data_IF_332357828701
#
_entry.id   IF_332357828701
#
_cell.length_a   1.000
_cell.length_b   1.000
_cell.length_c   1.000
_cell.angle_alpha   90.00
_cell.angle_beta   90.00
_cell.angle_gamma   90.00
#
_symmetry.space_group_name_H-M   'P 1'
#
loop_
_entity.id
_entity.type
_entity.pdbx_description
1 polymer ?
#
# COMPACT_ATOMS: atom_id res chain seq x y z
N UNK A 1 -21.30 -41.95 -59.48
CA UNK A 1 -21.71 -41.41 -60.60
C UNK A 1 -22.00 -40.74 -60.35
N UNK A 2 -21.99 -39.79 -61.55
CA UNK A 2 -22.26 -38.33 -62.70
C UNK A 2 -23.37 -37.02 -61.68
N UNK A 3 -22.78 -36.38 -61.22
CA UNK A 3 -22.81 -35.42 -62.28
C UNK A 3 -23.98 -34.50 -62.14
N UNK A 4 -23.87 -33.13 -62.43
CA UNK A 4 -24.99 -31.90 -62.60
C UNK A 4 -24.50 -30.63 -62.34
N UNK A 5 -23.81 -29.78 -63.16
CA UNK A 5 -23.51 -28.46 -63.38
C UNK A 5 -24.76 -28.01 -64.03
N UNK A 6 -25.26 -26.89 -63.75
CA UNK A 6 -25.92 -25.93 -64.54
C UNK A 6 -25.32 -24.55 -63.70
N UNK A 7 -25.04 -23.65 -64.76
CA UNK A 7 -24.41 -22.28 -64.88
C UNK A 7 -25.23 -21.57 -65.06
N UNK A 8 -25.75 -20.23 -64.52
CA UNK A 8 -27.06 -19.03 -64.77
C UNK A 8 -26.30 -17.68 -64.07
N UNK A 9 -25.64 -17.08 -65.48
CA UNK A 9 -25.32 -15.59 -65.00
C UNK A 9 -26.18 -14.72 -65.31
N UNK A 10 -25.58 -13.37 -64.83
CA UNK A 10 -26.40 -12.32 -65.34
C UNK A 10 -26.87 -10.91 -64.51
N UNK A 11 -27.26 -9.94 -64.20
CA UNK A 11 -26.15 -8.94 -63.67
C UNK A 11 -26.05 -7.83 -62.87
N UNK A 12 -25.55 -7.34 -62.52
CA UNK A 12 -25.47 -6.22 -61.42
C UNK A 12 -25.91 -4.92 -61.64
N UNK A 13 -26.29 -4.60 -60.39
CA UNK A 13 -26.90 -2.87 -59.94
C UNK A 13 -26.03 -2.39 -59.00
N UNK A 14 -24.94 -1.36 -59.55
CA UNK A 14 -24.01 -0.41 -58.87
C UNK A 14 -24.42 0.57 -58.03
N UNK A 15 -24.91 0.14 -57.09
CA UNK A 15 -25.33 1.31 -55.11
C UNK A 15 -24.00 2.04 -55.30
N UNK A 16 -24.08 3.09 -55.22
CA UNK A 16 -23.18 4.18 -55.13
C UNK A 16 -23.60 4.41 -53.31
N UNK A 17 -23.40 3.86 -52.21
CA UNK A 17 -23.48 4.28 -50.87
C UNK A 17 -22.26 5.58 -50.52
N UNK A 18 -23.45 6.45 -49.83
CA UNK A 18 -23.06 7.86 -49.56
C UNK A 18 -21.67 7.42 -48.73
N UNK A 19 -20.54 8.25 -47.86
CA UNK A 19 -19.36 8.33 -46.85
C UNK A 19 -20.40 8.65 -45.76
N UNK A 20 -20.12 7.61 -44.48
CA UNK A 20 -21.02 7.68 -43.54
C UNK A 20 -20.30 8.58 -42.44
N UNK A 21 -20.79 10.12 -41.91
CA UNK A 21 -20.58 10.82 -41.18
C UNK A 21 -19.34 9.66 -39.94
N UNK A 22 -18.44 11.02 -40.14
CA UNK A 22 -17.38 11.23 -39.06
C UNK A 22 -17.91 10.77 -37.72
N UNK A 23 -17.00 10.07 -37.12
CA UNK A 23 -17.58 10.07 -35.14
C UNK A 23 -17.25 11.14 -34.65
N UNK A 24 -18.44 11.58 -33.75
CA UNK A 24 -17.82 12.92 -33.01
C UNK A 24 -17.31 12.73 -32.22
N UNK A 25 -15.67 13.83 -31.93
CA UNK A 25 -15.03 13.89 -31.16
C UNK A 25 -15.32 14.00 -29.59
N UNK A 26 -14.89 13.12 -28.97
CA UNK A 26 -15.37 12.60 -27.59
C UNK A 26 -14.89 14.31 -26.43
N UNK A 27 -15.92 14.68 -25.15
CA UNK A 27 -15.37 15.44 -24.90
C UNK A 27 -14.40 15.40 -24.02
N UNK A 28 -13.12 16.43 -23.80
CA UNK A 28 -11.84 15.94 -23.14
C UNK A 28 -12.33 16.21 -22.03
N UNK A 29 -11.26 15.02 -21.12
CA UNK A 29 -11.64 14.85 -19.88
C UNK A 29 -11.60 16.38 -18.65
N UNK A 30 -12.53 16.69 -18.33
CA UNK A 30 -12.73 17.72 -17.14
C UNK A 30 -11.77 17.32 -15.97
N UNK A 31 -11.00 18.48 -16.11
CA UNK A 31 -9.81 18.59 -15.25
C UNK A 31 -9.95 18.66 -13.66
N UNK A 32 -10.14 18.01 -13.30
CA UNK A 32 -10.67 18.13 -11.56
C UNK A 32 -10.08 19.18 -11.08
N UNK A 33 -10.58 19.94 -10.31
CA UNK A 33 -9.48 20.96 -9.53
C UNK A 33 -8.58 20.36 -8.39
N UNK A 34 -6.95 20.50 -8.79
CA UNK A 34 -6.45 20.06 -7.87
C UNK A 34 -6.16 20.39 -6.58
N UNK A 35 -6.64 20.09 -5.66
CA UNK A 35 -6.46 20.78 -4.50
C UNK A 35 -5.52 20.79 -3.94
N UNK A 36 -4.71 22.49 -3.39
CA UNK A 36 -3.77 22.73 -2.91
C UNK A 36 -3.65 22.52 -1.42
N UNK A 37 -2.54 22.30 -0.93
CA UNK A 37 -2.37 22.41 0.57
C UNK A 37 -3.09 23.70 1.65
N UNK A 38 -3.59 24.55 0.63
CA UNK A 38 -4.27 25.31 1.29
C UNK A 38 -5.90 25.02 1.72
N UNK A 39 -6.29 24.17 0.56
CA UNK A 39 -7.92 24.01 0.85
C UNK A 39 -7.50 22.99 1.66
N UNK A 40 -7.00 22.62 2.22
CA UNK A 40 -7.71 21.62 3.69
C UNK A 40 -7.63 22.16 4.36
N UNK A 41 -8.74 21.90 5.36
CA UNK A 41 -8.87 22.61 6.21
C UNK A 41 -7.95 22.17 7.95
N UNK A 42 -7.76 22.91 8.51
CA UNK A 42 -6.74 22.57 9.90
C UNK A 42 -7.67 21.26 10.84
N UNK A 43 -7.22 20.58 10.78
CA UNK A 43 -7.90 19.47 11.44
C UNK A 43 -7.73 19.85 12.93
N UNK A 44 -9.05 19.58 13.56
CA UNK A 44 -9.95 19.99 14.76
C UNK A 44 -9.78 18.78 15.88
N UNK A 45 -8.22 18.78 16.31
CA UNK A 45 -8.38 17.94 17.74
C UNK A 45 -9.04 17.85 18.70
N UNK A 46 -9.30 19.12 18.85
CA UNK A 46 -10.79 19.30 19.75
C UNK A 46 -12.30 18.62 19.39
N UNK A 47 -12.28 19.07 18.67
CA UNK A 47 -13.53 18.44 17.99
C UNK A 47 -13.34 16.64 18.04
N UNK A 48 -12.05 15.43 17.48
CA UNK A 48 -11.77 14.42 17.43
C UNK A 48 -11.71 14.14 19.13
N UNK A 49 -11.81 14.73 19.71
CA UNK A 49 -11.53 14.64 21.41
C UNK A 49 -12.60 14.45 22.12
N UNK A 50 -13.33 15.54 21.50
CA UNK A 50 -14.92 15.64 21.66
C UNK A 50 -15.81 14.69 21.03
N UNK A 51 -15.59 13.95 20.12
CA UNK A 51 -16.09 13.13 19.13
C UNK A 51 -15.75 11.60 20.40
N UNK A 52 -14.45 11.71 20.45
CA UNK A 52 -14.24 10.24 21.35
C UNK A 52 -14.34 10.13 22.66
N UNK A 53 -14.73 11.13 23.22
CA UNK A 53 -15.35 11.40 24.73
C UNK A 53 -17.02 10.72 24.97
N UNK A 54 -17.51 12.13 23.77
CA UNK A 54 -18.88 11.80 24.18
C UNK A 54 -19.62 10.62 22.96
N UNK A 55 -19.63 10.09 22.08
CA UNK A 55 -19.87 9.69 20.66
C UNK A 55 -18.84 8.70 20.28
N UNK A 56 -18.22 8.20 20.82
CA UNK A 56 -17.25 6.76 20.37
C UNK A 56 -17.79 5.81 19.72
N UNK A 57 -19.17 6.10 19.28
CA UNK A 57 -19.90 5.11 18.01
C UNK A 57 -19.91 5.91 16.91
N UNK A 58 -19.19 6.92 16.65
CA UNK A 58 -19.13 8.01 15.66
C UNK A 58 -18.41 6.99 14.81
N UNK A 59 -17.30 6.33 15.64
CA UNK A 59 -16.57 6.02 14.57
C UNK A 59 -16.78 4.75 13.56
N UNK A 60 -17.31 3.57 14.69
CA UNK A 60 -18.15 2.71 13.92
C UNK A 60 -19.05 2.78 12.78
N UNK A 61 -20.19 4.07 12.75
CA UNK A 61 -20.47 4.64 11.77
C UNK A 61 -19.92 5.44 10.89
N UNK A 62 -19.13 5.93 10.95
CA UNK A 62 -18.39 6.23 9.73
C UNK A 62 -17.65 5.28 8.88
N UNK A 63 -17.16 4.22 9.80
CA UNK A 63 -16.72 3.18 8.38
C UNK A 63 -17.80 2.30 8.01
N UNK A 64 -19.27 2.66 8.78
CA UNK A 64 -20.27 1.75 8.02
C UNK A 64 -20.82 2.74 6.61
N UNK A 65 -20.71 4.16 6.81
CA UNK A 65 -21.07 5.18 6.08
C UNK A 65 -20.38 5.11 4.98
N UNK A 66 -18.94 4.73 4.57
CA UNK A 66 -17.98 5.18 4.33
C UNK A 66 -18.09 4.31 2.45
N UNK A 67 -18.14 4.89 1.10
CA UNK A 67 -18.26 4.70 -0.01
C UNK A 67 -16.94 3.24 0.28
N UNK A 68 -16.87 2.51 -0.80
CA UNK A 68 -16.01 1.70 -0.39
C UNK A 68 -16.07 1.26 -2.46
N UNK A 69 -14.40 1.41 -2.35
CA UNK A 69 -13.98 0.41 -3.63
C UNK A 69 -13.37 -0.95 -3.87
N UNK A 70 -13.13 -1.11 -4.94
CA UNK A 70 -12.47 -2.16 -5.25
C UNK A 70 -10.86 -2.05 -5.13
N UNK A 71 -10.40 -3.13 -4.53
CA UNK A 71 -8.36 -2.82 -4.17
C UNK A 71 -8.28 -2.67 -5.37
N UNK A 72 -8.14 -2.76 -6.19
CA UNK A 72 -7.58 -2.46 -7.83
C UNK A 72 -8.29 -1.93 -8.26
N UNK A 73 -7.85 -0.32 -8.41
CA UNK A 73 -8.77 0.37 -10.05
C UNK A 73 -8.54 -0.58 -11.46
N UNK A 74 -8.80 0.56 -12.56
CA UNK A 74 -8.64 -0.63 -13.71
C UNK A 74 -7.48 -0.12 -14.26
N UNK A 75 -6.50 0.58 -13.78
CA UNK A 75 -4.86 0.42 -13.75
C UNK A 75 -4.38 -0.97 -13.58
N UNK A 76 -4.86 -1.70 -12.31
CA UNK A 76 -4.49 -2.60 -11.45
C UNK A 76 -3.18 -2.15 -10.85
N UNK A 77 -2.97 -1.38 -10.86
CA UNK A 77 -2.29 -0.69 -9.80
C UNK A 77 -2.44 -0.02 -8.59
N UNK A 78 -2.00 0.14 -7.25
CA UNK A 78 -1.74 0.61 -5.92
C UNK A 78 -1.07 1.38 -6.29
N UNK A 79 -1.28 2.79 -5.21
CA UNK A 79 -0.97 3.97 -4.65
C UNK A 79 -1.31 3.93 -3.30
N UNK A 80 -0.83 3.05 -2.02
CA UNK A 80 -1.17 3.11 -0.56
C UNK A 80 0.26 4.27 0.07
N UNK A 81 -0.62 4.90 0.96
CA UNK A 81 0.04 5.73 1.53
C UNK A 81 0.18 5.56 3.01
N UNK A 82 1.52 4.94 3.69
CA UNK A 82 2.17 4.03 5.07
C UNK A 82 1.76 5.34 5.97
N UNK A 83 1.06 4.65 7.18
CA UNK A 83 1.24 5.73 8.48
C UNK A 83 1.31 4.92 10.04
N UNK A 84 1.86 3.58 9.50
CA UNK A 84 1.89 2.49 10.71
C UNK A 84 3.06 3.10 11.93
N UNK A 85 3.79 3.78 11.88
CA UNK A 85 5.40 3.53 11.91
C UNK A 85 4.74 4.01 13.88
N UNK A 86 4.19 5.38 13.95
CA UNK A 86 4.31 5.80 15.45
C UNK A 86 3.57 4.40 16.35
N UNK A 87 3.12 3.49 16.16
CA UNK A 87 2.67 2.76 17.15
C UNK A 87 3.87 1.56 17.44
N UNK A 88 4.96 1.48 16.85
CA UNK A 88 6.22 0.57 17.09
C UNK A 88 7.31 1.76 17.55
N UNK A 89 6.45 2.92 17.94
CA UNK A 89 8.08 3.64 18.86
C UNK A 89 8.74 4.80 17.32
N UNK A 90 8.25 4.19 16.07
CA UNK A 90 9.21 4.84 14.58
C UNK A 90 8.52 5.67 14.42
N UNK A 91 9.03 7.20 15.53
CA UNK A 91 8.85 8.55 15.06
C UNK A 91 9.56 9.62 14.23
N UNK A 92 10.84 8.86 13.97
CA UNK A 92 11.69 9.33 13.34
C UNK A 92 11.95 9.50 11.38
N UNK A 93 11.74 10.41 10.67
CA UNK A 93 12.23 10.46 9.75
C UNK A 93 13.68 11.22 9.42
N UNK A 94 14.38 10.58 8.77
CA UNK A 94 15.61 10.89 8.49
C UNK A 94 16.36 11.25 9.29
N UNK A 95 16.76 12.82 9.82
CA UNK A 95 17.99 13.08 11.01
C UNK A 95 16.29 13.97 12.03
N UNK A 96 15.14 13.78 11.69
CA UNK A 96 14.17 14.60 12.48
C UNK A 96 13.68 13.57 13.77
N UNK A 97 13.95 13.54 14.69
CA UNK A 97 13.90 12.21 15.77
C UNK A 97 11.89 12.04 16.14
N UNK A 98 11.36 13.00 15.72
CA UNK A 98 9.85 13.27 16.57
C UNK A 98 9.12 13.74 15.46
N UNK A 99 9.76 13.03 13.67
CA UNK A 99 8.60 14.10 12.40
C UNK A 99 7.21 13.48 12.57
N UNK A 100 6.95 12.22 13.00
CA UNK A 100 5.38 11.94 13.15
C UNK A 100 4.97 11.83 14.13
N UNK A 101 5.30 12.66 15.05
CA UNK A 101 5.16 12.49 16.62
C UNK A 101 3.77 13.58 16.78
N UNK A 102 3.63 14.77 16.07
CA UNK A 102 2.48 15.80 16.05
C UNK A 102 1.66 15.18 15.31
N UNK A 103 0.41 14.50 15.95
CA UNK A 103 -0.64 14.26 15.53
C UNK A 103 -1.44 15.04 14.39
N UNK A 104 -1.75 16.07 14.74
CA UNK A 104 -2.68 17.04 14.28
C UNK A 104 -1.85 17.42 12.61
N UNK A 105 -0.65 17.41 12.79
CA UNK A 105 0.75 17.71 11.84
C UNK A 105 0.50 16.54 11.08
N UNK A 106 0.59 14.88 11.27
CA UNK A 106 0.48 13.86 10.74
C UNK A 106 -0.81 13.75 10.07
N UNK A 107 -1.94 13.83 10.65
CA UNK A 107 -3.11 13.79 10.09
C UNK A 107 -3.63 14.84 9.02
N UNK A 108 -3.16 15.78 9.09
CA UNK A 108 -3.57 17.63 7.50
C UNK A 108 -2.41 16.47 6.84
N UNK A 109 -1.25 16.07 6.87
CA UNK A 109 -0.38 15.27 5.60
C UNK A 109 -0.83 14.40 4.84
N UNK A 110 -1.71 13.29 6.13
CA UNK A 110 -2.82 12.05 5.23
C UNK A 110 -3.82 12.71 4.53
N UNK A 111 -4.41 13.70 5.23
CA UNK A 111 -5.60 14.37 4.13
C UNK A 111 -5.23 14.71 2.98
N UNK A 112 -3.98 15.75 3.16
CA UNK A 112 -3.78 16.32 1.84
C UNK A 112 -3.12 15.13 0.54
N UNK A 113 -2.25 14.55 1.10
CA UNK A 113 -2.07 13.14 0.70
C UNK A 113 -3.32 11.88 0.13
N UNK A 114 -4.03 12.26 0.79
CA UNK A 114 -5.03 10.88 0.57
C UNK A 114 -6.34 12.30 -0.31
N UNK A 115 -5.83 13.33 -0.62
CA UNK A 115 -6.92 14.12 -1.91
C UNK A 115 -6.45 14.27 -3.11
N UNK A 116 -4.94 13.90 -3.19
CA UNK A 116 -4.32 13.83 -4.20
C UNK A 116 -5.00 12.87 -5.67
N UNK A 117 -5.25 13.17 -6.70
CA UNK A 117 -5.75 12.19 -7.70
C UNK A 117 -4.31 10.81 -7.92
N UNK A 118 -5.08 9.66 -7.96
CA UNK A 118 -3.87 8.73 -8.45
C UNK A 118 -3.81 7.97 -7.11
N UNK A 119 -4.40 8.80 -5.46
CA UNK A 119 -3.74 7.83 -4.56
C UNK A 119 -5.04 7.41 -4.08
N UNK A 120 -4.83 5.79 -3.96
CA UNK A 120 -5.71 4.66 -3.85
C UNK A 120 -6.21 4.91 -2.42
N UNK A 121 -5.27 5.12 -1.46
CA UNK A 121 -5.88 4.43 0.10
C UNK A 121 -4.61 4.67 1.01
N UNK A 122 -5.23 4.26 2.10
CA UNK A 122 -3.81 4.34 3.28
C UNK A 122 -4.01 3.27 4.34
N UNK A 123 -2.72 2.51 4.72
CA UNK A 123 -1.99 1.81 5.81
C UNK A 123 -2.00 2.34 6.68
N UNK A 124 -2.54 2.40 8.21
CA UNK A 124 -2.34 2.71 9.23
C UNK A 124 -2.84 1.66 10.40
N UNK A 125 -2.76 2.45 11.81
CA UNK A 125 -2.98 1.66 13.11
C UNK A 125 -4.25 2.33 13.27
N UNK A 126 -5.00 1.59 14.23
CA UNK A 126 -6.40 1.80 14.10
C UNK A 126 -6.55 3.11 14.93
N UNK A 127 -6.00 3.99 15.97
CA UNK A 127 -6.02 5.15 16.13
C UNK A 127 -5.95 5.75 15.11
N UNK A 128 -5.20 6.01 13.93
CA UNK A 128 -4.96 6.89 12.73
C UNK A 128 -5.98 6.33 11.90
N UNK A 129 -6.50 5.47 11.84
CA UNK A 129 -7.54 5.03 10.78
C UNK A 129 -9.12 5.88 11.29
N UNK A 130 -9.31 5.72 12.43
CA UNK A 130 -10.49 6.49 13.63
C UNK A 130 -10.57 7.65 13.35
N UNK A 131 -9.04 8.22 13.35
CA UNK A 131 -8.98 10.07 13.17
C UNK A 131 -9.66 10.48 11.57
N UNK A 132 -9.10 9.55 10.69
CA UNK A 132 -8.99 9.56 9.36
C UNK A 132 -10.59 9.34 8.97
N UNK A 133 -11.56 7.93 9.41
CA UNK A 133 -12.70 7.92 9.56
C UNK A 133 -13.81 9.34 9.59
N UNK A 134 -13.51 9.87 11.36
CA UNK A 134 -13.79 10.85 11.62
C UNK A 134 -13.91 12.15 11.24
N UNK A 135 -12.80 12.45 10.00
CA UNK A 135 -12.41 13.28 8.73
C UNK A 135 -13.23 13.20 7.91
N UNK A 136 -13.57 12.30 7.25
CA UNK A 136 -14.45 11.82 6.21
C UNK A 136 -13.03 11.57 5.28
N UNK A 137 -11.81 11.39 5.51
CA UNK A 137 -10.77 11.52 4.71
C UNK A 137 -10.63 9.81 3.69
N UNK A 138 -11.78 8.73 4.26
CA UNK A 138 -11.22 7.31 3.59
C UNK A 138 -12.71 7.36 3.04
N UNK A 139 -13.35 8.14 2.31
CA UNK A 139 -14.79 7.85 1.45
C UNK A 139 -13.82 7.41 0.11
N UNK A 140 -14.44 6.88 -0.57
CA UNK A 140 -13.81 5.76 -1.88
C UNK A 140 -12.30 5.46 -2.10
N UNK A 141 -12.04 5.59 -0.55
CA UNK A 141 -10.27 5.11 -0.18
C UNK A 141 -10.55 3.44 0.33
N UNK A 142 -8.83 2.33 -0.61
CA UNK A 142 -8.61 1.25 0.36
C UNK A 142 -8.48 1.36 1.85
N UNK A 143 -8.52 0.80 2.63
CA UNK A 143 -7.92 1.24 3.58
C UNK A 143 -7.67 -0.31 4.31
N UNK A 144 -6.33 0.32 4.62
CA UNK A 144 -5.59 -1.30 5.10
C UNK A 144 -5.42 -1.31 6.60
N UNK A 145 -5.50 -2.07 7.49
CA UNK A 145 -5.71 -2.10 9.07
C UNK A 145 -3.94 -2.55 9.09
N UNK A 146 -3.41 -2.28 9.81
CA UNK A 146 -1.97 -2.28 10.53
C UNK A 146 -2.28 -3.90 11.56
N UNK A 147 -1.93 -5.01 11.44
CA UNK A 147 -2.06 -6.06 12.08
C UNK A 147 -1.14 -6.58 13.28
N UNK A 148 -0.24 -5.96 13.23
CA UNK A 148 0.90 -6.03 14.16
C UNK A 148 1.77 -5.05 14.07
N UNK A 149 3.11 -4.26 15.24
CA UNK A 149 3.47 -3.27 15.13
C UNK A 149 4.94 -3.64 14.13
N UNK A 150 5.45 -4.39 14.07
CA UNK A 150 6.45 -5.15 13.75
C UNK A 150 7.57 -4.96 15.01
N UNK A 151 7.21 -5.07 16.10
CA UNK A 151 7.61 -4.69 17.16
C UNK A 151 8.08 -3.44 17.58
N UNK A 152 8.37 -3.57 18.89
CA UNK A 152 8.55 -1.87 19.43
C UNK A 152 10.17 -1.61 19.69
N UNK A 153 10.29 -0.41 17.98
CA UNK A 153 11.98 0.04 17.97
C UNK A 153 12.92 -0.10 18.93
N UNK A 154 14.12 -0.82 19.01
CA UNK A 154 15.17 -0.93 20.30
C UNK A 154 14.41 -1.58 21.20
N UNK A 155 13.46 -2.33 20.96
CA UNK A 155 13.46 -3.01 22.91
C UNK A 155 14.04 -4.72 22.15
N UNK A 156 14.60 -5.16 23.68
CA UNK A 156 15.11 -6.49 23.67
C UNK A 156 14.03 -7.27 22.83
N UNK A 157 13.01 -7.80 22.64
CA UNK A 157 12.04 -8.66 22.26
C UNK A 157 11.33 -7.74 20.93
N UNK A 158 12.05 -7.58 20.36
CA UNK A 158 11.74 -6.66 19.64
C UNK A 158 11.06 -7.26 18.33
N UNK A 159 11.22 -9.09 17.92
CA UNK A 159 11.45 -9.85 17.33
C UNK A 159 10.22 -10.99 17.70
N UNK A 160 9.94 -11.25 18.94
CA UNK A 160 8.60 -11.66 19.56
C UNK A 160 7.24 -10.62 19.60
N UNK A 161 7.04 -10.38 18.05
CA UNK A 161 5.90 -9.29 17.91
C UNK A 161 4.92 -9.76 17.42
N UNK A 162 4.33 -9.80 18.80
CA UNK A 162 2.32 -10.87 18.60
C UNK A 162 1.50 -9.36 17.89
N UNK A 163 0.79 -10.52 17.11
CA UNK A 163 -0.77 -8.98 17.03
C UNK A 163 -1.18 -8.81 18.04
N UNK A 164 -1.31 -7.33 18.34
CA UNK A 164 -2.01 -6.20 18.82
C UNK A 164 -2.48 -5.06 18.13
N UNK A 165 -2.38 -5.04 17.13
CA UNK A 165 -3.38 -4.38 15.61
C UNK A 165 -4.23 -4.54 15.41
N UNK A 166 -5.32 -4.38 14.16
CA UNK A 166 -6.44 -5.32 14.17
C UNK A 166 -6.51 -6.46 13.34
N UNK A 167 -7.54 -7.34 14.29
CA UNK A 167 -7.65 -9.00 13.71
C UNK A 167 -8.34 -8.73 12.72
N UNK A 168 -8.46 -10.40 11.80
CA UNK A 168 -9.15 -10.53 10.73
C UNK A 168 -10.85 -10.36 10.53
N UNK A 169 -11.15 -10.19 12.04
CA UNK A 169 -12.42 -10.15 12.12
C UNK A 169 -13.15 -8.42 12.53
N UNK A 170 -11.90 -7.90 13.12
CA UNK A 170 -11.90 -6.12 12.92
C UNK A 170 -12.33 -5.23 11.97
N UNK A 171 -11.00 -5.93 10.90
CA UNK A 171 -10.69 -5.88 9.42
C UNK A 171 -12.16 -6.12 8.63
N UNK A 172 -12.85 -6.74 8.93
CA UNK A 172 -13.77 -7.54 8.28
C UNK A 172 -15.45 -6.70 8.99
N UNK A 173 -15.27 -6.50 10.16
CA UNK A 173 -16.59 -5.50 10.67
C UNK A 173 -16.45 -3.71 10.34
N UNK A 174 -15.04 -3.40 10.68
CA UNK A 174 -15.27 -2.43 9.78
C UNK A 174 -15.05 -2.13 8.08
N UNK A 175 -15.02 -3.02 7.57
CA UNK A 175 -15.58 -2.91 6.02
C UNK A 175 -14.03 -2.49 5.50
N UNK A 176 -13.12 -2.79 6.06
CA UNK A 176 -11.87 -2.36 6.11
C UNK A 176 -11.57 -3.72 4.90
N UNK A 177 -10.53 -2.88 3.56
CA UNK A 177 -10.23 -3.63 2.44
C UNK A 177 -9.10 -4.74 2.56
N UNK A 178 -7.65 -4.56 3.28
CA UNK A 178 -7.32 -5.57 3.66
C UNK A 178 -6.50 -5.39 4.61
N UNK A 179 -5.80 -6.60 5.27
CA UNK A 179 -5.00 -6.23 6.46
C UNK A 179 -3.32 -6.04 6.17
N UNK A 180 -2.50 -5.87 6.69
CA UNK A 180 -1.24 -6.00 6.58
C UNK A 180 0.07 -6.10 8.00
N UNK A 181 1.01 -7.00 8.02
CA UNK A 181 1.85 -7.05 9.27
C UNK A 181 3.25 -7.35 8.46
N UNK A 182 4.25 -6.65 9.37
CA UNK A 182 5.51 -6.88 8.93
C UNK A 182 6.28 -8.14 9.41
N UNK A 183 6.79 -9.07 9.07
CA UNK A 183 7.24 -10.33 9.29
C UNK A 183 9.01 -10.48 9.45
N UNK A 184 9.58 -10.21 10.69
CA UNK A 184 10.98 -9.76 10.46
C UNK A 184 11.60 -11.55 11.16
N UNK A 185 12.11 -11.97 10.55
CA UNK A 185 12.91 -12.97 10.51
C UNK A 185 14.67 -13.17 10.58
N UNK A 186 15.45 -13.69 11.99
CA UNK A 186 16.57 -13.33 12.66
C UNK A 186 16.74 -15.25 12.89
N UNK A 187 17.73 -15.70 12.15
CA UNK A 187 17.73 -17.06 12.48
C UNK A 187 17.94 -17.54 13.40
N UNK A 188 19.41 -16.78 14.31
CA UNK A 188 19.68 -16.94 15.64
C UNK A 188 18.50 -16.01 16.85
N UNK A 189 17.29 -15.47 16.77
CA UNK A 189 16.27 -14.72 17.68
C UNK A 189 14.84 -16.07 17.75
N UNK A 190 15.08 -16.50 18.70
CA UNK A 190 14.05 -17.45 18.88
C UNK A 190 12.39 -16.44 18.77
N UNK A 191 12.53 -15.34 18.90
CA UNK A 191 11.09 -14.48 18.63
C UNK A 191 10.66 -14.80 16.78
N UNK A 192 11.62 -15.21 16.43
CA UNK A 192 11.37 -15.31 14.94
C UNK A 192 9.91 -16.26 15.17
N UNK A 193 10.26 -17.50 15.34
CA UNK A 193 9.28 -18.83 15.67
C UNK A 193 8.12 -18.54 15.64
N UNK A 194 7.89 -17.49 16.40
CA UNK A 194 6.11 -17.51 17.33
C UNK A 194 5.78 -16.87 15.98
N UNK A 195 6.55 -15.16 15.36
CA UNK A 195 6.48 -14.95 14.36
C UNK A 195 5.94 -15.14 13.15
N UNK A 196 6.85 -16.14 12.96
CA UNK A 196 6.36 -16.73 11.59
C UNK A 196 4.81 -17.79 11.70
N UNK A 197 4.89 -18.76 13.13
CA UNK A 197 3.56 -19.22 13.18
C UNK A 197 2.37 -18.30 13.27
N UNK A 198 2.46 -17.12 14.13
CA UNK A 198 1.24 -15.97 14.01
C UNK A 198 1.26 -15.65 12.56
N UNK A 199 1.89 -15.55 11.72
CA UNK A 199 1.87 -15.14 10.48
C UNK A 199 1.21 -15.96 9.63
N UNK A 200 1.28 -17.34 10.12
CA UNK A 200 0.58 -18.25 9.03
C UNK A 200 -0.91 -18.32 9.89
N UNK A 201 -1.24 -18.25 11.07
CA UNK A 201 -2.67 -18.39 11.30
C UNK A 201 -3.09 -17.07 11.08
N UNK A 202 -2.70 -16.23 10.66
CA UNK A 202 -3.11 -14.76 10.19
C UNK A 202 -3.65 -14.90 8.76
N UNK A 203 -2.41 -15.62 7.53
CA UNK A 203 -3.09 -15.60 6.32
C UNK A 203 -4.11 -16.58 6.17
N UNK A 204 -4.16 -17.83 7.16
CA UNK A 204 -5.38 -18.30 6.81
C UNK A 204 -6.83 -18.05 7.73
N UNK A 205 -6.66 -16.93 8.31
CA UNK A 205 -7.65 -16.54 9.01
C UNK A 205 -8.43 -15.42 8.11
N UNK A 206 -7.19 -14.52 7.39
CA UNK A 206 -8.07 -13.31 5.93
C UNK A 206 -8.27 -14.56 5.18
N UNK A 207 -7.81 -15.37 4.55
CA UNK A 207 -8.18 -16.01 2.97
C UNK A 207 -9.52 -16.15 3.77
N UNK A 208 -9.78 -16.77 4.78
CA UNK A 208 -11.09 -17.35 5.15
C UNK A 208 -11.93 -16.22 5.28
N UNK A 209 -11.71 -15.31 5.42
CA UNK A 209 -12.80 -14.17 5.11
C UNK A 209 -12.36 -13.17 3.82
N UNK A 210 -11.89 -14.17 2.97
CA UNK A 210 -11.21 -13.18 1.65
C UNK A 210 -11.22 -11.92 1.59
N UNK A 211 -10.21 -11.18 3.09
CA UNK A 211 -9.83 -10.26 2.67
C UNK A 211 -7.79 -10.38 2.26
N UNK A 212 -7.56 -9.96 1.54
CA UNK A 212 -6.30 -9.49 1.36
C UNK A 212 -5.39 -9.16 2.27
N UNK A 213 -4.25 -10.00 2.38
CA UNK A 213 -3.07 -9.61 3.31
C UNK A 213 -1.68 -9.75 2.68
N UNK A 214 -1.43 -8.39 3.13
CA UNK A 214 -0.04 -7.80 2.82
C UNK A 214 0.98 -8.22 3.57
N UNK A 215 1.75 -9.35 3.60
CA UNK A 215 3.06 -9.88 4.50
C UNK A 215 4.11 -8.61 3.83
N UNK A 216 4.95 -8.07 5.27
CA UNK A 216 6.59 -7.24 4.79
C UNK A 216 7.53 -7.83 5.51
N UNK A 217 8.10 -9.44 4.41
CA UNK A 217 8.81 -9.83 5.04
C UNK A 217 10.04 -9.08 4.85
N UNK A 218 11.15 -9.24 5.93
CA UNK A 218 12.34 -9.10 5.78
C UNK A 218 13.20 -9.99 6.69
N UNK A 219 14.53 -10.70 6.10
CA UNK A 219 15.87 -11.04 7.26
C UNK A 219 16.21 -9.96 7.65
N UNK A 220 16.63 -9.91 8.99
CA UNK A 220 16.82 -9.07 10.07
C UNK A 220 17.81 -9.38 10.87
N UNK A 221 18.98 -8.79 11.47
CA UNK A 221 20.00 -9.07 12.03
C UNK A 221 20.07 -8.23 13.57
N UNK A 222 20.14 -8.64 14.51
CA UNK A 222 20.79 -8.05 15.51
C UNK A 222 22.49 -7.33 15.63
N UNK A 223 22.53 -6.35 15.17
CA UNK A 223 23.95 -5.55 15.35
C UNK A 223 24.19 -5.60 16.68
N UNK A 224 25.74 -5.38 16.83
CA UNK A 224 26.65 -5.37 18.18
C UNK A 224 26.27 -4.47 19.05
N UNK A 225 25.59 -2.93 18.69
CA UNK A 225 25.34 -1.80 19.31
C UNK A 225 23.16 -2.49 19.64
N UNK A 226 23.18 -3.67 19.60
CA UNK A 226 21.48 -4.31 20.17
C UNK A 226 20.35 -3.52 19.09
N UNK A 227 20.89 -3.40 17.79
CA UNK A 227 20.27 -2.86 16.94
C UNK A 227 19.26 -3.99 15.58
N UNK A 228 17.99 -3.76 16.13
CA UNK A 228 17.97 -4.96 14.55
C UNK A 228 18.05 -3.83 13.34
N UNK A 229 18.09 -4.78 12.31
CA UNK A 229 18.45 -4.07 11.10
C UNK A 229 17.79 -5.16 10.15
N UNK A 230 17.27 -4.74 9.06
CA UNK A 230 16.97 -5.42 8.18
C UNK A 230 18.23 -5.53 6.97
N UNK A 231 18.45 -6.70 6.55
CA UNK A 231 19.31 -7.13 5.59
C UNK A 231 18.41 -6.76 3.96
N UNK A 232 18.57 -6.23 3.15
CA UNK A 232 18.54 -5.61 2.02
C UNK A 232 19.51 -5.94 0.91
N UNK A 233 20.01 -6.99 1.15
CA UNK A 233 20.98 -7.90 0.37
C UNK A 233 20.03 -8.57 -0.66
N UNK A 234 20.33 -8.97 -2.21
CA UNK A 234 19.70 -9.94 -3.03
C UNK A 234 19.16 -11.17 -2.50
N UNK A 235 20.22 -11.70 -2.00
CA UNK A 235 19.73 -12.96 -1.00
C UNK A 235 18.89 -13.26 -0.05
N UNK A 236 18.95 -11.99 0.74
CA UNK A 236 18.01 -11.97 1.90
C UNK A 236 16.50 -11.29 1.41
N UNK A 237 16.19 -9.97 0.76
CA UNK A 237 14.95 -10.10 -0.04
C UNK A 237 14.44 -11.34 -0.41
N UNK A 238 15.47 -12.01 -1.51
CA UNK A 238 15.05 -13.33 -1.55
C UNK A 238 14.20 -14.41 -1.19
N UNK A 239 14.88 -14.26 -0.17
CA UNK A 239 14.58 -15.89 1.36
C UNK A 239 13.47 -15.64 1.88
N UNK A 240 13.31 -14.12 2.53
CA UNK A 240 12.32 -13.28 3.00
C UNK A 240 11.13 -13.48 1.98
N UNK A 241 10.89 -13.29 0.87
CA UNK A 241 10.03 -13.23 0.03
C UNK A 241 9.55 -15.01 -0.39
N UNK A 242 10.37 -15.95 -0.54
CA UNK A 242 10.34 -17.46 -0.25
C UNK A 242 9.55 -17.79 0.76
N UNK A 243 10.32 -17.25 2.14
CA UNK A 243 9.80 -17.99 3.35
C UNK A 243 8.09 -17.73 3.12
N UNK A 244 7.81 -16.34 3.19
CA UNK A 244 6.55 -15.54 3.12
C UNK A 244 5.39 -15.85 2.26
N UNK A 245 6.29 -16.45 1.35
CA UNK A 245 5.13 -17.11 -0.07
C UNK A 245 4.72 -18.50 0.61
N UNK A 246 5.22 -19.44 1.55
CA UNK A 246 5.31 -20.57 1.87
C UNK A 246 4.37 -20.39 3.28
N UNK A 247 4.12 -19.52 3.77
CA UNK A 247 2.92 -19.29 4.85
C UNK A 247 1.80 -19.67 4.85
N UNK A 248 1.07 -20.44 6.00
CA UNK A 248 -0.67 -20.50 5.41
C UNK A 248 -0.82 -22.10 4.64
N UNK A 249 -1.98 -22.42 5.00
CA UNK A 249 -3.11 -23.65 4.11
C UNK A 249 -3.10 -23.21 3.04
N UNK A 250 -3.24 -21.57 2.53
CA UNK A 250 -3.51 -21.12 0.96
C UNK A 250 -3.03 -19.81 0.78
N UNK A 251 -2.53 -19.20 -0.26
CA UNK A 251 -1.94 -17.87 -0.55
C UNK A 251 -2.54 -17.33 -1.45
N UNK A 252 -4.25 -17.99 -1.86
CA UNK A 252 -5.08 -17.16 -2.44
C UNK A 252 -5.47 -15.40 -2.64
N UNK A 253 -5.17 -15.26 -0.88
CA UNK A 253 -5.41 -13.95 -0.73
C UNK A 253 -3.75 -13.43 -0.10
N UNK A 254 -3.11 -13.83 -0.21
CA UNK A 254 -1.93 -13.54 0.13
C UNK A 254 -0.92 -12.59 -0.83
N UNK A 255 -0.37 -11.10 -0.51
CA UNK A 255 0.21 -10.14 -1.27
C UNK A 255 1.60 -9.96 -0.06
N UNK A 256 2.70 -9.53 -1.34
CA UNK A 256 3.97 -9.38 -0.44
C UNK A 256 3.78 -8.08 -0.31
N UNK A 257 4.62 -7.12 0.33
CA UNK A 257 4.86 -5.77 0.70
C UNK A 257 6.37 -5.94 0.59
N UNK A 258 7.40 -5.47 -0.41
CA UNK A 258 8.93 -5.99 -0.37
C UNK A 258 9.65 -4.77 -0.42
N UNK A 259 10.44 -4.19 0.11
CA UNK A 259 11.53 -3.62 -0.14
C UNK A 259 12.19 -3.38 -1.54
N UNK A 260 13.04 -2.43 -2.70
CA UNK A 260 13.84 -2.80 -3.35
C UNK A 260 15.22 -3.08 -2.28
N UNK A 261 16.01 -4.24 -3.17
CA UNK A 261 17.16 -4.18 -3.00
C UNK A 261 18.46 -3.14 -2.67
N UNK A 262 18.95 -3.25 -2.42
CA UNK A 262 20.61 -2.64 -2.11
C UNK A 262 21.17 -2.10 -3.77
N UNK A 263 21.09 -2.93 -4.68
CA UNK A 263 21.25 -2.89 -5.92
C UNK A 263 20.03 -3.04 -6.77
N UNK A 264 19.65 -1.98 -7.28
CA UNK A 264 17.89 -2.11 -7.98
C UNK A 264 17.98 -2.84 -9.23
N UNK A 265 19.44 -3.47 -10.12
CA UNK A 265 19.14 -4.30 -10.98
C UNK A 265 18.90 -5.49 -10.44
N UNK A 266 19.04 -6.26 -9.47
CA UNK A 266 18.66 -7.50 -9.04
C UNK A 266 17.30 -7.75 -8.82
N UNK A 267 15.95 -6.77 -8.49
CA UNK A 267 15.03 -6.91 -8.43
C UNK A 267 13.96 -7.78 -9.40
N UNK A 268 14.58 -8.15 -10.39
CA UNK A 268 14.06 -8.68 -11.38
C UNK A 268 14.29 -10.51 -11.16
N UNK A 269 15.33 -10.85 -10.72
CA UNK A 269 15.84 -12.34 -10.17
C UNK A 269 15.18 -12.29 -8.61
N UNK A 270 15.12 -11.24 -7.57
CA UNK A 270 14.26 -11.14 -6.80
C UNK A 270 12.77 -11.41 -6.70
N UNK A 271 12.29 -10.66 -7.40
CA UNK A 271 10.91 -11.45 -7.75
C UNK A 271 10.55 -12.31 -8.65
N UNK A 272 11.34 -12.97 -9.47
CA UNK A 272 10.94 -14.02 -9.50
C UNK A 272 10.88 -15.39 -8.79
N UNK A 273 11.61 -15.30 -7.27
CA UNK A 273 11.28 -16.19 -6.15
C UNK A 273 9.50 -16.37 -5.96
N UNK A 274 8.74 -15.44 -6.34
CA UNK A 274 7.29 -15.65 -5.92
C UNK A 274 6.89 -15.13 -6.97
N UNK A 275 5.70 -16.04 -7.29
CA UNK A 275 4.24 -15.81 -8.32
C UNK A 275 3.35 -14.94 -7.11
N UNK A 276 3.20 -14.46 -6.21
CA UNK A 276 2.46 -13.10 -5.22
C UNK A 276 2.36 -11.97 -5.93
N UNK A 277 1.61 -11.43 -5.96
CA UNK A 277 0.94 -10.43 -6.06
C UNK A 277 1.94 -9.13 -5.26
N UNK A 278 2.90 -8.17 -5.44
CA UNK A 278 3.81 -7.74 -4.97
C UNK A 278 3.57 -6.26 -4.92
N UNK A 279 3.54 -5.43 -3.61
CA UNK A 279 3.53 -4.05 -3.69
C UNK A 279 5.22 -3.88 -2.96
N UNK A 280 5.40 -2.59 -3.68
CA UNK A 280 6.84 -2.15 -3.21
C UNK A 280 7.04 -0.97 -1.88
N UNK A 281 7.91 -1.34 -1.35
CA UNK A 281 7.97 -0.10 0.28
C UNK A 281 8.65 1.12 -0.10
N UNK A 282 8.33 1.80 0.94
CA UNK A 282 9.20 3.39 0.41
C UNK A 282 10.51 3.46 1.19
N UNK A 283 10.69 2.64 2.66
CA UNK A 283 11.83 2.35 3.41
C UNK A 283 12.30 3.75 4.08
N UNK A 284 13.10 4.32 4.82
CA UNK A 284 13.39 5.46 4.98
C UNK A 284 14.86 5.92 4.24
N UNK A 285 14.59 6.71 3.39
CA UNK A 285 15.41 7.75 2.77
C UNK A 285 16.26 8.55 2.96
N UNK A 286 16.38 8.72 4.29
CA UNK A 286 16.75 9.85 4.89
C UNK A 286 17.11 11.47 4.37
N UNK A 287 17.27 12.39 4.98
CA UNK A 287 17.09 13.68 4.42
C UNK A 287 18.35 14.70 3.76
N UNK A 288 19.31 13.73 3.02
CA UNK A 288 19.92 13.78 2.20
C UNK A 288 19.55 14.29 0.79
N UNK A 289 20.22 15.63 0.16
CA UNK A 289 19.32 15.89 -1.12
C UNK A 289 19.80 14.99 -1.83
N UNK A 290 18.87 14.50 -2.79
CA UNK A 290 18.40 13.56 -3.72
C UNK A 290 18.44 12.22 -3.47
N UNK A 291 18.22 12.02 -1.99
CA UNK A 291 17.64 10.16 -1.92
C UNK A 291 16.38 10.17 -2.10
N UNK A 292 15.51 11.22 -2.12
CA UNK A 292 14.24 10.83 -2.86
C UNK A 292 14.00 10.56 -3.91
N UNK A 293 14.86 11.55 -5.09
CA UNK A 293 15.23 11.36 -6.44
C UNK A 293 15.77 9.89 -6.92
N UNK A 294 16.59 9.63 -5.74
CA UNK A 294 17.46 7.97 -5.66
C UNK A 294 16.30 6.67 -5.80
N UNK A 295 15.02 7.44 -4.82
CA UNK A 295 14.13 6.44 -4.21
C UNK A 295 12.69 6.00 -5.25
N UNK A 296 12.50 7.28 -6.18
CA UNK A 296 11.66 7.34 -7.59
C UNK A 296 12.17 6.76 -8.58
N UNK A 297 13.79 6.58 -9.02
CA UNK A 297 14.32 6.11 -9.80
C UNK A 297 14.17 4.28 -9.48
N UNK A 298 14.63 3.75 -8.27
CA UNK A 298 14.56 2.31 -7.75
C UNK A 298 13.32 1.94 -7.94
N UNK A 299 12.41 2.92 -7.63
CA UNK A 299 10.66 1.97 -7.72
C UNK A 299 10.61 2.15 -9.21
N UNK A 300 10.55 2.90 -10.30
CA UNK A 300 10.46 2.96 -11.73
C UNK A 300 11.19 1.96 -11.69
N UNK A 301 12.03 1.35 -11.85
CA UNK A 301 13.05 0.34 -12.41
C UNK A 301 12.22 -0.87 -12.31
N UNK A 302 11.32 -1.07 -10.97
CA UNK A 302 11.55 -2.05 -10.52
C UNK A 302 9.23 -2.28 -10.45
N UNK A 303 8.94 -1.61 -10.47
CA UNK A 303 7.30 -1.35 -10.93
C UNK A 303 7.18 -1.84 -12.46
N UNK A 304 7.52 -1.92 -13.35
CA UNK A 304 7.18 -2.56 -14.39
C UNK A 304 7.29 -4.13 -14.41
N UNK A 305 8.06 -4.40 -13.32
CA UNK A 305 7.78 -6.20 -13.24
C UNK A 305 6.21 -6.93 -13.06
N UNK A 306 6.05 -8.15 -13.65
CA UNK A 306 4.89 -8.78 -14.07
C UNK A 306 4.36 -8.89 -12.09
N UNK A 307 4.89 -9.41 -11.31
CA UNK A 307 4.55 -9.67 -10.44
C UNK A 307 4.46 -8.03 -9.35
N UNK A 308 4.60 -6.78 -9.52
CA UNK A 308 4.58 -5.60 -9.04
C UNK A 308 3.34 -5.27 -9.27
N UNK A 309 2.66 -4.67 -8.24
CA UNK A 309 1.10 -4.05 -8.30
C UNK A 309 1.06 -2.39 -7.93
N UNK A 310 2.08 -1.93 -7.73
CA UNK A 310 2.30 -0.10 -6.97
C UNK A 310 3.15 -0.55 -5.80
N UNK A 311 2.62 0.84 -5.15
CA UNK A 311 3.68 1.30 -4.19
C UNK A 311 2.62 1.54 -2.84
N UNK A 312 3.17 0.93 -1.52
CA UNK A 312 3.44 1.38 -0.01
C UNK A 312 4.04 2.27 0.59
N UNK A 313 4.07 3.24 0.51
CA UNK A 313 4.92 3.83 0.64
C UNK A 313 4.64 5.26 1.99
N UNK A 314 4.96 5.78 2.60
CA UNK A 314 5.48 6.12 4.01
C UNK A 314 5.70 8.03 4.44
N UNK A 315 6.84 7.32 5.08
CA UNK A 315 7.96 8.73 5.65
C UNK A 315 8.34 9.55 4.19
N UNK A 316 8.50 8.78 3.26
CA UNK A 316 9.13 9.24 2.16
C UNK A 316 8.30 10.54 1.38
N UNK A 317 7.28 10.00 1.22
CA UNK A 317 6.11 11.13 0.91
C UNK A 317 5.39 12.04 1.58
N UNK A 318 5.04 11.86 2.69
CA UNK A 318 4.44 11.97 3.95
C UNK A 318 5.37 13.47 4.59
N UNK A 319 6.61 13.13 4.49
CA UNK A 319 7.71 13.89 5.51
C UNK A 319 8.78 14.64 4.39
N UNK A 320 8.42 14.60 3.05
CA UNK A 320 9.65 15.40 2.00
C UNK A 320 10.84 16.18 2.79
N UNK A 321 11.97 16.37 2.15
CA UNK A 321 12.77 16.93 2.47
C UNK A 321 12.93 18.45 2.79
N UNK A 322 11.77 19.00 1.16
CA UNK A 322 11.29 20.44 1.15
C UNK A 322 10.24 20.70 1.75
N UNK A 323 9.30 19.58 2.57
CA UNK A 323 8.32 19.40 2.99
C UNK A 323 7.15 19.81 2.18
N UNK A 324 7.25 19.65 0.94
CA UNK A 324 6.08 19.47 -0.36
C UNK A 324 5.80 18.36 -0.25
N UNK A 325 4.44 17.64 0.48
CA UNK A 325 4.23 16.41 0.04
C UNK A 325 2.95 16.09 -0.89
N UNK A 326 2.54 17.70 -1.50
CA UNK A 326 1.43 17.07 -2.63
C UNK A 326 2.29 17.27 -3.96
N UNK A 327 3.79 17.42 -3.81
CA UNK A 327 4.44 17.10 -5.28
C UNK A 327 4.79 16.10 -5.26
N UNK A 328 5.33 15.56 -3.30
CA UNK A 328 6.03 14.50 -3.02
C UNK A 328 4.98 12.89 -3.65
N UNK A 329 3.70 13.23 -3.50
CA UNK A 329 2.56 12.47 -3.97
C UNK A 329 2.26 12.33 -5.57
N UNK A 330 2.08 13.24 -6.10
CA UNK A 330 2.10 13.43 -7.32
C UNK A 330 3.18 12.59 -8.30
N UNK A 331 4.11 13.32 -8.01
CA UNK A 331 5.95 12.70 -8.58
C UNK A 331 5.61 10.66 -8.25
N UNK A 332 5.16 10.53 -6.73
CA UNK A 332 5.20 8.78 -6.77
C UNK A 332 4.11 8.63 -8.06
N UNK A 333 2.79 8.82 -7.55
CA UNK A 333 1.48 8.84 -8.99
C UNK A 333 2.04 8.59 -10.10
N UNK A 334 2.88 9.33 -10.41
CA UNK A 334 3.46 9.55 -11.52
C UNK A 334 4.19 8.56 -12.17
N UNK A 335 4.64 7.76 -11.36
CA UNK A 335 5.39 6.53 -11.73
C UNK A 335 4.47 4.72 -11.93
N UNK A 336 2.96 5.07 -11.37
CA UNK A 336 2.58 3.73 -11.65
C UNK A 336 1.45 4.10 -13.09
#
# INVERSE_FOLDING_TARGET
MRAGRVEGTTPGHASTAAPAPAPASAPAPSSTPTSTAADIPPVDVAELVRLRTRHPEAIAEAAARRTRRPLLGPSGRLMILAADHPARGALGVGDRKFAMANRADLLRRLCLALSRPGVDGVLATADILDDLLLLGALDGKVVMGSMNRGGLQGASFELDDRFTGHRPEDLARLGFDAGKLLLRIDYDDPGSLNTLESTARAVDEMAARRLPLFVEPFISRRGPDGRLRNDLSAEAVTRSIAIASGLGGSSAYTWLKVPVTENPDDMAEVMAASTLPAVLLGGDIGDAAGNQAAAYEKWRGALHLPTVRGLVVGRSLLYPADGDVAAAVDTAVGLL
#
